data_IF_389700997832
#
_entry.id   IF_389700997832
#
_cell.length_a   1.000
_cell.length_b   1.000
_cell.length_c   1.000
_cell.angle_alpha   90.00
_cell.angle_beta   90.00
_cell.angle_gamma   90.00
#
_symmetry.space_group_name_H-M   'P 1'
#
loop_
_entity.id
_entity.type
_entity.pdbx_description
1 polymer ?
#
# COMPACT_ATOMS: atom_id res chain seq x y z
N UNK A 1 -34.76 -10.41 -47.89
CA UNK A 1 -34.65 -11.14 -46.84
C UNK A 1 -33.35 -11.67 -45.67
N UNK A 2 -32.62 -10.58 -45.49
CA UNK A 2 -31.95 -10.40 -44.48
C UNK A 2 -31.94 -11.55 -43.29
N UNK A 3 -30.81 -12.76 -43.29
CA UNK A 3 -30.67 -13.39 -42.64
C UNK A 3 -30.59 -13.08 -40.58
N UNK A 4 -31.58 -13.18 -39.66
CA UNK A 4 -30.90 -12.65 -38.75
C UNK A 4 -29.10 -13.53 -37.94
N UNK A 5 -28.63 -12.98 -37.88
CA UNK A 5 -27.56 -12.88 -37.23
C UNK A 5 -27.41 -13.82 -36.16
N UNK A 6 -27.50 -14.54 -35.67
CA UNK A 6 -27.72 -15.18 -34.82
C UNK A 6 -26.47 -14.90 -33.74
N UNK A 7 -26.60 -14.59 -32.78
CA UNK A 7 -25.89 -14.25 -31.72
C UNK A 7 -24.95 -15.39 -30.96
N UNK A 8 -24.50 -15.89 -31.13
CA UNK A 8 -23.39 -17.08 -30.93
C UNK A 8 -22.84 -16.79 -29.90
N UNK A 9 -24.30 -16.39 -28.56
CA UNK A 9 -23.26 -16.21 -27.19
C UNK A 9 -22.95 -17.11 -26.95
N UNK A 10 -21.25 -17.59 -26.78
CA UNK A 10 -20.66 -18.74 -26.70
C UNK A 10 -20.30 -19.08 -24.95
N UNK A 11 -21.71 -19.39 -24.88
CA UNK A 11 -21.48 -20.30 -23.52
C UNK A 11 -20.95 -20.79 -22.73
N UNK A 12 -19.97 -20.80 -22.47
CA UNK A 12 -19.04 -21.73 -21.68
C UNK A 12 -19.93 -23.25 -21.26
N UNK A 13 -18.79 -23.95 -21.83
CA UNK A 13 -19.44 -25.71 -21.67
C UNK A 13 -18.69 -25.97 -20.13
N UNK A 14 -19.73 -26.62 -19.30
CA UNK A 14 -19.68 -27.60 -17.99
C UNK A 14 -17.92 -27.65 -17.59
N UNK A 15 -17.13 -27.69 -18.39
CA UNK A 15 -15.83 -28.33 -18.26
C UNK A 15 -15.12 -27.12 -18.49
N UNK A 16 -15.23 -26.06 -19.32
CA UNK A 16 -14.28 -24.46 -19.09
C UNK A 16 -14.88 -24.21 -17.93
N UNK A 17 -16.21 -23.86 -17.59
CA UNK A 17 -16.79 -23.59 -16.24
C UNK A 17 -15.99 -24.01 -14.96
N UNK A 18 -15.82 -25.11 -14.95
CA UNK A 18 -14.85 -26.07 -14.14
C UNK A 18 -13.37 -25.32 -13.70
N UNK A 19 -13.23 -25.11 -14.74
CA UNK A 19 -11.80 -24.58 -15.11
C UNK A 19 -11.89 -23.42 -14.46
N UNK A 20 -12.51 -22.25 -15.23
CA UNK A 20 -12.32 -21.06 -14.54
C UNK A 20 -12.50 -21.06 -13.34
N UNK A 21 -13.81 -21.80 -12.76
CA UNK A 21 -13.95 -21.68 -11.08
C UNK A 21 -12.50 -22.08 -9.91
N UNK A 22 -11.68 -23.29 -10.96
CA UNK A 22 -10.39 -23.61 -10.01
C UNK A 22 -9.56 -22.57 -10.49
N UNK A 23 -9.32 -21.85 -11.39
CA UNK A 23 -8.79 -20.84 -11.47
C UNK A 23 -9.03 -19.29 -10.97
N UNK A 24 -10.51 -19.21 -11.06
CA UNK A 24 -10.63 -18.08 -9.67
C UNK A 24 -10.49 -18.28 -8.41
N UNK A 25 -10.13 -19.46 -7.73
CA UNK A 25 -9.55 -20.23 -5.99
C UNK A 25 -8.32 -19.98 -6.15
N UNK A 26 -7.66 -20.25 -7.64
CA UNK A 26 -5.74 -19.96 -7.20
C UNK A 26 -5.81 -18.16 -7.20
N UNK A 27 -6.61 -17.56 -7.65
CA UNK A 27 -6.46 -16.28 -7.88
C UNK A 27 -6.53 -15.56 -6.10
N UNK A 28 -7.78 -15.94 -5.85
CA UNK A 28 -8.05 -15.80 -4.18
C UNK A 28 -6.96 -15.96 -3.55
N UNK A 29 -6.88 -17.54 -3.70
CA UNK A 29 -5.30 -18.25 -2.26
C UNK A 29 -4.24 -17.33 -3.04
N UNK A 30 -3.48 -16.78 -4.06
CA UNK A 30 -2.96 -15.83 -4.42
C UNK A 30 -2.72 -14.19 -3.29
N UNK A 31 -4.23 -14.01 -3.87
CA UNK A 31 -4.37 -12.57 -3.23
C UNK A 31 -4.28 -12.76 -1.38
N UNK A 32 -5.45 -14.02 -1.26
CA UNK A 32 -4.65 -14.03 1.17
C UNK A 32 -3.15 -14.14 1.09
N UNK A 33 -2.38 -14.84 0.36
CA UNK A 33 -0.71 -15.01 0.73
C UNK A 33 -0.26 -13.48 0.83
N UNK A 34 -0.33 -13.08 -0.64
CA UNK A 34 0.21 -11.56 -0.41
C UNK A 34 -0.66 -10.83 0.40
N UNK A 35 -1.88 -10.73 1.03
CA UNK A 35 -2.24 -9.86 2.00
C UNK A 35 -1.48 -10.13 3.17
N UNK A 36 -1.83 -11.52 3.38
CA UNK A 36 -0.72 -11.87 5.27
C UNK A 36 0.69 -11.47 4.94
N UNK A 37 1.60 -11.34 3.73
CA UNK A 37 2.67 -10.73 3.86
C UNK A 37 2.73 -9.73 4.00
N UNK A 38 2.02 -8.64 3.37
CA UNK A 38 1.61 -7.41 3.50
C UNK A 38 1.58 -6.98 5.45
N UNK A 39 0.08 -7.89 5.72
CA UNK A 39 0.23 -7.61 7.27
C UNK A 39 1.01 -8.14 8.23
N UNK A 40 2.09 -8.93 7.76
CA UNK A 40 3.46 -9.78 8.47
C UNK A 40 4.85 -8.50 8.34
N UNK A 41 4.82 -7.13 6.83
CA UNK A 41 5.07 -6.31 7.41
C UNK A 41 5.25 -5.26 7.97
N UNK A 42 3.95 -4.78 8.38
CA UNK A 42 3.10 -4.21 8.92
C UNK A 42 3.07 -4.61 10.51
N UNK A 43 3.25 -5.64 10.60
CA UNK A 43 3.25 -6.37 12.23
C UNK A 43 4.73 -5.56 12.54
N UNK A 44 5.68 -5.80 11.81
CA UNK A 44 7.19 -6.40 11.97
C UNK A 44 7.74 -4.28 12.38
N UNK A 45 6.93 -3.70 11.32
CA UNK A 45 7.31 -2.31 11.83
C UNK A 45 6.35 -1.56 12.81
N UNK A 46 5.38 -1.78 13.82
CA UNK A 46 5.01 -1.83 14.70
C UNK A 46 6.24 -2.29 16.14
N UNK A 47 6.15 -3.51 16.07
CA UNK A 47 6.94 -4.56 17.05
C UNK A 47 8.34 -3.87 17.01
N UNK A 48 9.35 -3.54 15.81
CA UNK A 48 10.29 -2.60 15.89
C UNK A 48 10.21 -1.27 16.52
N UNK A 49 8.96 -0.75 15.92
CA UNK A 49 8.65 0.58 16.78
C UNK A 49 8.64 0.92 18.03
N UNK A 50 7.98 -0.45 18.57
CA UNK A 50 7.64 -0.63 20.29
C UNK A 50 9.26 -0.80 21.03
N UNK A 51 9.72 -1.52 20.36
CA UNK A 51 11.20 -1.82 20.74
C UNK A 51 12.06 -0.45 20.90
N UNK A 52 12.01 0.34 19.51
CA UNK A 52 12.65 1.28 19.90
C UNK A 52 12.13 3.10 20.97
N UNK A 53 10.81 2.61 21.14
CA UNK A 53 10.19 3.13 22.18
C UNK A 53 10.93 3.01 23.56
N UNK A 54 10.44 1.64 23.32
CA UNK A 54 10.54 1.31 24.96
C UNK A 54 12.70 1.34 25.18
N UNK A 55 13.91 1.40 24.25
CA UNK A 55 14.55 1.63 24.55
C UNK A 55 14.86 3.26 24.68
N UNK A 56 14.07 4.16 23.93
CA UNK A 56 14.10 5.62 24.18
C UNK A 56 14.12 5.70 25.13
N UNK A 57 12.94 5.50 26.02
CA UNK A 57 11.83 6.17 26.92
C UNK A 57 12.39 5.09 28.47
N UNK A 58 13.65 4.15 28.42
CA UNK A 58 14.03 3.26 29.69
C UNK A 58 14.48 4.35 30.87
N UNK A 59 15.23 5.41 30.11
CA UNK A 59 15.89 6.15 31.08
C UNK A 59 15.61 7.63 30.85
N UNK A 60 15.95 8.66 31.53
CA UNK A 60 16.37 9.88 31.35
C UNK A 60 17.22 10.46 29.99
N UNK A 61 17.98 9.73 30.62
CA UNK A 61 19.26 10.33 29.84
C UNK A 61 19.27 8.92 28.57
N UNK A 62 18.84 8.20 28.36
CA UNK A 62 18.52 7.33 27.28
C UNK A 62 18.64 8.27 25.70
N UNK A 63 19.57 7.35 24.67
CA UNK A 63 19.54 8.22 23.55
C UNK A 63 18.34 8.61 22.73
N UNK A 64 17.74 9.93 22.09
CA UNK A 64 16.85 9.41 20.80
C UNK A 64 17.35 8.80 19.72
N UNK A 65 18.20 8.47 19.57
CA UNK A 65 18.87 7.47 18.64
C UNK A 65 18.07 6.56 17.89
N UNK A 66 17.58 5.93 18.83
CA UNK A 66 17.02 4.19 18.35
C UNK A 66 15.48 4.96 17.50
N UNK A 67 15.05 6.33 17.97
CA UNK A 67 13.65 7.06 17.08
C UNK A 67 14.38 6.96 15.86
N UNK A 68 15.59 7.39 15.39
CA UNK A 68 15.94 7.97 13.93
C UNK A 68 15.98 6.66 13.27
N UNK A 69 17.01 5.70 13.78
CA UNK A 69 17.18 4.50 13.37
C UNK A 69 15.82 4.12 13.07
N UNK A 70 15.04 4.09 14.11
CA UNK A 70 13.82 3.15 13.09
C UNK A 70 12.81 3.59 12.07
N UNK A 71 12.78 5.15 12.24
CA UNK A 71 12.25 6.07 11.14
C UNK A 71 13.14 5.55 9.67
N UNK A 72 14.25 5.20 9.37
CA UNK A 72 15.02 4.85 8.54
C UNK A 72 14.68 3.19 8.22
N UNK A 73 14.53 3.06 9.15
CA UNK A 73 13.89 1.51 9.11
C UNK A 73 12.68 1.35 8.23
N UNK A 74 11.74 2.12 8.96
CA UNK A 74 10.44 2.58 8.31
C UNK A 74 9.94 2.83 6.68
N UNK A 75 11.22 3.16 6.11
CA UNK A 75 11.31 3.55 4.68
C UNK A 75 11.80 2.54 3.99
N UNK A 76 12.40 1.65 4.49
CA UNK A 76 12.63 0.47 3.85
C UNK A 76 11.67 -0.94 4.06
N UNK A 77 10.69 -0.78 5.24
CA UNK A 77 9.49 -1.46 5.40
C UNK A 77 8.55 -1.37 4.75
N UNK A 78 8.16 0.33 4.62
CA UNK A 78 7.59 1.15 3.52
C UNK A 78 7.69 0.01 1.80
N UNK A 79 8.89 0.68 1.38
CA UNK A 79 9.08 -0.05 0.55
C UNK A 79 9.15 -1.47 -0.04
N UNK A 80 9.16 -2.20 0.67
CA UNK A 80 9.23 -3.39 0.59
C UNK A 80 7.80 -4.03 0.59
N UNK A 81 6.58 -2.76 1.49
CA UNK A 81 5.25 -2.68 1.66
C UNK A 81 4.90 -3.02 0.38
N UNK A 82 5.52 -1.27 -0.20
CA UNK A 82 4.91 -1.10 -1.41
C UNK A 82 4.67 -2.33 -2.58
N UNK A 83 5.97 -3.05 -2.65
CA UNK A 83 6.49 -3.93 -4.00
C UNK A 83 5.47 -4.84 -3.71
N UNK A 84 5.29 -5.33 -2.19
CA UNK A 84 4.07 -6.56 -1.78
C UNK A 84 2.88 -6.29 -2.39
N UNK A 85 2.40 -5.03 -2.34
CA UNK A 85 1.42 -4.46 -2.29
C UNK A 85 1.19 -4.11 -3.74
N UNK A 86 2.06 -4.39 -4.64
CA UNK A 86 1.57 -4.38 -6.20
C UNK A 86 1.03 -6.02 -6.73
N UNK A 87 1.96 -6.96 -6.19
CA UNK A 87 1.38 -7.72 -6.40
C UNK A 87 -0.11 -8.43 -6.08
N UNK A 88 -0.33 -7.96 -4.55
CA UNK A 88 -1.65 -8.01 -4.33
C UNK A 88 -2.31 -7.32 -4.93
N UNK A 89 -2.40 -6.52 -5.72
CA UNK A 89 -3.65 -5.65 -6.60
C UNK A 89 -3.22 -6.52 -7.79
N UNK A 90 -2.58 -7.46 -8.37
CA UNK A 90 -2.82 -7.76 -9.62
C UNK A 90 -3.53 -8.73 -9.43
N UNK A 91 -3.38 -9.99 -8.56
CA UNK A 91 -4.38 -11.31 -8.08
C UNK A 91 -5.64 -10.71 -7.30
N UNK A 92 -5.89 -9.15 -6.71
CA UNK A 92 -7.26 -9.06 -6.20
C UNK A 92 -8.12 -8.19 -7.63
N UNK A 93 -7.24 -7.82 -8.77
CA UNK A 93 -8.13 -6.84 -9.80
C UNK A 93 -8.42 -8.23 -10.27
N UNK A 94 -7.55 -9.26 -10.75
CA UNK A 94 -8.16 -10.54 -11.42
C UNK A 94 -9.40 -11.43 -11.11
N UNK A 95 -9.08 -11.87 -9.53
CA UNK A 95 -10.19 -11.90 -8.89
C UNK A 95 -11.62 -10.89 -8.91
N UNK A 96 -12.01 -9.57 -8.80
CA UNK A 96 -12.59 -9.09 -8.50
C UNK A 96 -13.20 -8.71 -10.06
N UNK A 97 -12.19 -8.86 -11.19
CA UNK A 97 -12.75 -9.25 -12.74
C UNK A 97 -13.43 -9.96 -12.37
N UNK A 98 -13.40 -11.47 -12.63
CA UNK A 98 -14.40 -12.61 -12.31
C UNK A 98 -14.89 -12.44 -11.58
N UNK A 99 -15.45 -11.63 -10.30
CA UNK A 99 -16.81 -11.68 -9.82
C UNK A 99 -17.98 -10.72 -10.23
N UNK A 100 -16.98 -9.82 -10.97
CA UNK A 100 -17.94 -8.54 -11.72
C UNK A 100 -18.71 -9.07 -13.27
N UNK A 101 -17.74 -9.59 -14.20
CA UNK A 101 -18.00 -10.35 -15.33
C UNK A 101 -18.48 -11.24 -15.56
N UNK A 102 -18.10 -12.80 -14.62
CA UNK A 102 -18.91 -14.01 -14.75
C UNK A 102 -19.85 -14.02 -13.62
N UNK A 103 -19.16 -14.24 -12.39
CA UNK A 103 -19.97 -14.74 -11.59
C UNK A 103 -21.36 -13.68 -10.63
N UNK A 104 -21.38 -11.75 -11.14
CA UNK A 104 -22.93 -11.52 -10.77
C UNK A 104 -23.35 -11.65 -12.28
N UNK A 105 -22.76 -12.11 -13.50
CA UNK A 105 -24.03 -12.10 -14.38
C UNK A 105 -24.36 -13.78 -14.21
N UNK A 106 -24.13 -14.66 -13.83
CA UNK A 106 -24.56 -16.08 -13.43
C UNK A 106 -25.62 -16.09 -12.64
N UNK A 107 -25.52 -15.27 -11.30
CA UNK A 107 -26.33 -14.83 -10.32
C UNK A 107 -27.26 -14.05 -10.41
N UNK A 108 -27.33 -13.21 -11.42
CA UNK A 108 -28.34 -12.22 -12.07
C UNK A 108 -28.89 -12.74 -12.67
N UNK A 109 -28.91 -14.11 -13.87
CA UNK A 109 -29.41 -14.41 -14.37
C UNK A 109 -29.11 -13.83 -15.77
N UNK A 110 -28.35 -12.95 -16.02
CA UNK A 110 -27.82 -12.11 -17.12
C UNK A 110 -26.77 -13.02 -18.16
N UNK A 111 -26.53 -14.09 -18.12
CA UNK A 111 -25.68 -15.01 -18.63
C UNK A 111 -25.33 -14.50 -20.25
N UNK A 112 -24.24 -13.90 -20.23
CA UNK A 112 -24.01 -13.66 -22.07
C UNK A 112 -23.63 -11.77 -22.58
N UNK A 113 -24.45 -10.97 -21.35
CA UNK A 113 -24.98 -9.55 -21.71
C UNK A 113 -23.59 -8.75 -22.25
N UNK A 114 -22.46 -9.22 -21.65
CA UNK A 114 -21.00 -8.64 -21.91
C UNK A 114 -20.34 -9.25 -23.76
N UNK A 115 -20.83 -10.34 -24.19
CA UNK A 115 -20.68 -10.68 -25.48
C UNK A 115 -18.90 -11.45 -25.49
N UNK A 116 -18.64 -12.14 -24.13
CA UNK A 116 -17.45 -12.95 -24.08
C UNK A 116 -15.99 -11.94 -23.74
N UNK A 117 -16.18 -10.33 -24.22
CA UNK A 117 -15.22 -9.99 -24.19
C UNK A 117 -14.33 -9.92 -22.56
N UNK A 118 -14.86 -10.04 -21.76
CA UNK A 118 -14.24 -10.29 -20.27
C UNK A 118 -12.57 -11.29 -21.14
N UNK A 119 -13.19 -12.62 -21.53
CA UNK A 119 -12.14 -13.44 -21.72
C UNK A 119 -11.03 -13.09 -22.56
N UNK A 120 -11.37 -12.43 -23.10
CA UNK A 120 -10.26 -11.65 -24.29
C UNK A 120 -8.86 -10.92 -22.93
N UNK A 121 -9.88 -10.14 -22.56
CA UNK A 121 -9.29 -9.12 -21.44
C UNK A 121 -8.13 -9.96 -20.36
N UNK A 122 -9.20 -10.89 -20.00
CA UNK A 122 -8.67 -11.74 -18.73
C UNK A 122 -7.57 -12.89 -19.31
N UNK A 123 -7.46 -13.26 -20.61
CA UNK A 123 -6.20 -14.28 -21.37
C UNK A 123 -5.28 -13.05 -21.42
N UNK A 124 -5.49 -11.77 -22.06
CA UNK A 124 -4.43 -10.76 -22.35
C UNK A 124 -3.54 -10.39 -20.99
N UNK A 125 -4.07 -10.06 -19.72
CA UNK A 125 -3.34 -10.21 -18.77
C UNK A 125 -2.69 -11.10 -18.10
N UNK A 126 -3.36 -12.43 -18.44
CA UNK A 126 -2.42 -13.71 -18.27
C UNK A 126 -0.72 -13.50 -19.22
N UNK A 127 -1.41 -13.55 -20.34
CA UNK A 127 -0.07 -13.22 -21.96
C UNK A 127 1.01 -12.52 -21.27
N UNK A 128 0.31 -11.71 -20.87
CA UNK A 128 1.38 -10.40 -20.66
C UNK A 128 1.30 -9.37 -19.85
N UNK A 129 1.64 -10.19 -17.84
CA UNK A 129 1.54 -9.79 -16.57
C UNK A 129 2.06 -8.31 -16.32
N UNK A 130 1.22 -7.53 -16.09
CA UNK A 130 1.76 -5.92 -16.02
C UNK A 130 1.41 -5.87 -14.42
N UNK A 131 2.07 -4.97 -14.02
CA UNK A 131 1.41 -4.70 -12.92
C UNK A 131 0.45 -3.05 -13.15
N UNK A 132 -0.81 -3.54 -12.46
CA UNK A 132 -1.68 -2.40 -12.45
C UNK A 132 -1.77 -1.01 -11.79
N UNK A 133 -0.52 -0.86 -10.86
CA UNK A 133 -0.14 0.37 -9.96
C UNK A 133 1.07 -0.03 -10.83
N UNK A 134 1.23 1.80 -10.06
CA UNK A 134 3.05 1.94 -10.31
C UNK A 134 3.54 1.70 -8.88
N UNK A 135 4.90 2.05 -8.68
CA UNK A 135 5.62 1.40 -7.07
C UNK A 135 5.15 2.76 -6.05
N UNK A 136 5.42 4.22 -6.81
CA UNK A 136 4.85 5.18 -5.82
C UNK A 136 3.74 5.46 -5.44
N UNK A 137 2.50 4.79 -6.53
CA UNK A 137 0.95 4.80 -6.07
C UNK A 137 1.12 3.86 -4.81
N UNK A 138 1.76 2.76 -4.84
CA UNK A 138 1.51 1.63 -3.95
C UNK A 138 2.20 1.98 -2.72
N UNK A 139 3.15 2.60 -2.86
CA UNK A 139 3.79 3.47 -1.34
C UNK A 139 3.21 4.70 -0.64
N UNK A 140 2.20 5.42 -1.54
CA UNK A 140 1.73 6.77 -1.61
C UNK A 140 0.48 6.17 -0.88
N UNK A 141 -0.53 4.56 -1.31
CA UNK A 141 -1.41 4.17 -0.87
C UNK A 141 -1.16 3.53 0.84
N UNK A 142 -0.04 3.73 0.91
CA UNK A 142 0.38 2.55 2.22
C UNK A 142 0.64 3.52 3.39
N UNK A 143 0.88 4.54 2.79
CA UNK A 143 1.61 5.92 4.02
C UNK A 143 -0.12 6.19 4.32
N UNK A 144 -0.90 6.63 3.48
CA UNK A 144 -2.20 7.04 3.98
C UNK A 144 -3.09 6.10 4.72
N UNK A 145 -2.47 4.71 4.31
CA UNK A 145 -4.03 4.09 5.31
C UNK A 145 -2.95 3.45 6.61
N UNK A 146 -1.45 3.35 6.25
CA UNK A 146 -1.16 2.69 8.21
C UNK A 146 0.18 3.82 8.30
N UNK A 147 0.97 3.77 7.50
CA UNK A 147 2.58 4.21 7.85
C UNK A 147 2.64 5.94 8.23
N UNK A 148 1.45 6.37 8.15
CA UNK A 148 0.93 7.97 8.56
C UNK A 148 0.78 7.73 10.25
N UNK A 149 0.01 6.91 10.48
CA UNK A 149 0.25 6.82 12.27
C UNK A 149 1.52 6.17 12.58
N UNK A 150 2.25 5.87 12.13
CA UNK A 150 3.40 5.30 12.67
C UNK A 150 4.64 5.69 12.62
N UNK A 151 5.15 6.63 11.87
CA UNK A 151 5.25 8.11 11.41
C UNK A 151 5.00 8.86 12.46
N UNK A 152 3.87 9.07 12.41
CA UNK A 152 3.67 10.76 13.85
C UNK A 152 3.60 9.92 15.08
N UNK A 153 3.39 9.02 15.31
CA UNK A 153 4.24 8.22 16.63
C UNK A 153 5.37 8.29 16.93
N UNK A 154 5.99 7.91 15.97
CA UNK A 154 7.76 8.22 16.27
C UNK A 154 8.02 9.32 16.12
N UNK A 155 7.63 10.70 15.16
CA UNK A 155 7.83 11.45 15.10
C UNK A 155 7.72 12.46 16.59
N UNK A 156 5.95 12.31 17.01
CA UNK A 156 5.98 12.73 18.12
C UNK A 156 6.70 12.42 19.57
N UNK A 157 6.99 10.95 19.53
CA UNK A 157 7.86 10.70 20.66
C UNK A 157 9.15 10.92 20.51
N UNK A 158 9.86 11.12 19.23
CA UNK A 158 11.16 11.96 19.46
C UNK A 158 11.20 13.36 19.55
N UNK A 159 10.18 14.32 19.28
CA UNK A 159 9.85 15.86 20.02
C UNK A 159 9.64 15.64 21.47
N UNK A 160 8.75 14.51 21.91
CA UNK A 160 8.47 14.76 23.05
C UNK A 160 10.08 14.09 24.23
N UNK A 161 10.74 13.49 23.64
CA UNK A 161 11.90 12.52 24.50
C UNK A 161 12.90 14.48 24.42
N UNK A 162 12.93 14.84 23.11
CA UNK A 162 14.08 15.68 23.63
C UNK A 162 13.33 17.13 24.05
N UNK A 163 12.10 17.59 24.14
CA UNK A 163 11.20 18.45 24.70
C UNK A 163 11.48 18.10 26.58
N UNK A 164 11.05 16.65 26.70
CA UNK A 164 11.16 16.33 28.45
C UNK A 164 12.22 15.54 29.23
N UNK A 165 12.83 15.10 28.13
CA UNK A 165 14.41 14.36 29.04
C UNK A 165 15.42 14.91 28.77
N UNK A 166 16.19 14.80 29.88
CA UNK A 166 16.37 14.36 31.27
C UNK A 166 15.59 15.74 31.92
N UNK A 167 15.46 16.44 31.62
CA UNK A 167 14.34 17.75 32.50
C UNK A 167 13.67 18.21 31.02
N UNK A 168 12.50 18.94 31.57
CA UNK A 168 11.43 19.65 30.87
C UNK A 168 12.67 20.70 30.02
N UNK A 169 12.78 21.01 28.90
CA UNK A 169 13.75 22.22 28.10
C UNK A 169 12.81 23.41 28.16
N UNK A 170 13.59 24.19 28.98
CA UNK A 170 12.79 25.87 28.86
C UNK A 170 13.36 26.89 28.03
N UNK A 171 14.38 26.46 26.74
CA UNK A 171 14.56 27.32 25.79
C UNK A 171 14.95 26.39 25.08
N UNK A 172 14.61 27.04 23.73
CA UNK A 172 14.46 26.63 22.54
C UNK A 172 16.10 25.85 21.92
N UNK A 173 17.44 26.68 22.31
CA UNK A 173 18.45 26.23 22.08
C UNK A 173 18.76 24.91 22.94
N UNK A 174 18.16 24.69 24.14
CA UNK A 174 18.55 23.13 24.37
C UNK A 174 17.57 22.58 23.85
N UNK A 175 16.64 22.73 23.59
CA UNK A 175 15.86 21.42 22.89
C UNK A 175 16.82 21.44 21.51
N UNK A 176 16.94 22.27 21.01
CA UNK A 176 18.18 22.21 19.12
C UNK A 176 19.74 21.13 19.88
N UNK A 177 20.11 21.42 21.16
CA UNK A 177 21.38 20.58 21.42
C UNK A 177 21.01 19.48 21.80
N UNK A 178 19.85 19.13 22.38
CA UNK A 178 19.58 17.32 22.78
C UNK A 178 19.16 16.60 21.36
N UNK A 179 19.03 17.29 20.66
CA UNK A 179 18.99 16.32 18.84
C UNK A 179 20.71 16.17 18.70
N UNK A 180 21.48 16.48 19.08
CA UNK A 180 22.80 16.57 18.45
C UNK A 180 23.36 14.63 18.80
N UNK A 181 23.72 14.28 17.91
CA UNK A 181 24.08 13.10 17.60
C UNK A 181 25.96 12.91 17.52
N UNK A 182 26.13 12.77 18.42
CA UNK A 182 27.49 12.59 18.26
C UNK A 182 28.39 13.91 17.65
N UNK A 183 29.29 14.09 16.66
CA UNK A 183 29.96 15.06 16.17
C UNK A 183 28.84 16.37 14.88
N UNK A 184 27.35 15.58 14.98
CA UNK A 184 26.66 16.02 13.93
C UNK A 184 25.68 17.19 14.94
N UNK A 185 25.42 18.60 14.69
CA UNK A 185 25.17 19.62 15.47
C UNK A 185 23.65 19.06 15.34
N UNK A 186 22.36 19.45 16.11
CA UNK A 186 21.11 19.51 16.70
C UNK A 186 20.55 20.16 15.59
N UNK A 187 20.53 21.07 15.33
CA UNK A 187 19.91 21.42 13.84
C UNK A 187 19.94 20.38 12.55
N UNK A 188 21.12 20.59 12.00
CA UNK A 188 21.22 19.33 11.17
C UNK A 188 20.14 18.28 11.51
N UNK A 189 20.50 17.34 12.59
CA UNK A 189 19.77 16.53 12.74
C UNK A 189 17.93 16.72 12.48
N UNK A 190 17.65 17.83 13.10
CA UNK A 190 16.20 18.86 13.25
C UNK A 190 15.86 18.88 11.40
N UNK A 191 16.85 19.27 10.82
CA UNK A 191 16.31 19.95 9.60
C UNK A 191 16.43 18.39 8.71
N UNK A 192 17.05 17.44 8.82
CA UNK A 192 17.03 16.04 8.09
C UNK A 192 15.63 15.58 8.42
N UNK A 193 15.33 15.56 10.07
CA UNK A 193 13.78 15.18 10.02
C UNK A 193 12.42 15.64 9.77
N UNK A 194 12.80 17.31 9.68
CA UNK A 194 12.01 18.22 9.01
C UNK A 194 11.70 17.73 7.16
N UNK A 195 12.85 17.71 6.62
CA UNK A 195 12.59 16.84 5.20
C UNK A 195 12.15 15.62 5.33
N UNK A 196 12.95 14.93 5.96
CA UNK A 196 11.92 13.48 6.29
C UNK A 196 10.60 13.65 5.75
N UNK A 197 9.97 14.28 7.36
CA UNK A 197 8.51 14.25 7.60
C UNK A 197 7.91 15.09 5.89
N UNK A 198 8.36 15.59 5.71
CA UNK A 198 7.66 16.63 4.37
C UNK A 198 7.90 15.82 3.14
N UNK A 199 8.90 14.72 3.14
CA UNK A 199 8.90 13.58 1.92
C UNK A 199 7.63 12.69 1.91
N UNK A 200 7.29 12.40 3.05
CA UNK A 200 6.38 11.61 3.10
C UNK A 200 5.14 12.28 2.79
N UNK A 201 4.83 13.54 3.91
CA UNK A 201 3.62 14.34 3.42
C UNK A 201 3.42 14.41 1.93
N UNK A 202 4.10 14.95 1.21
CA UNK A 202 4.60 14.73 -0.55
C UNK A 202 4.49 14.16 -0.95
N UNK A 203 4.57 13.03 -0.73
CA UNK A 203 4.61 11.60 -1.28
C UNK A 203 2.77 10.97 -1.09
N UNK A 204 2.54 11.47 0.06
CA UNK A 204 1.23 11.08 0.08
C UNK A 204 0.10 11.52 -0.41
N UNK A 205 0.01 13.14 -0.47
CA UNK A 205 -0.77 14.42 -0.94
C UNK A 205 -0.39 14.15 -2.52
N UNK A 206 0.78 13.70 -3.17
CA UNK A 206 0.87 13.82 -4.75
C UNK A 206 0.18 12.75 -4.88
N UNK A 207 0.46 11.51 -4.65
CA UNK A 207 -0.12 10.21 -4.77
C UNK A 207 -1.93 10.23 -4.37
N UNK A 208 -2.18 10.99 -3.70
CA UNK A 208 -4.35 11.23 -3.11
C UNK A 208 -4.54 11.66 -4.79
N UNK A 209 -4.02 12.82 -5.10
CA UNK A 209 -4.56 13.69 -6.00
C UNK A 209 -4.52 12.86 -7.29
N UNK A 210 -3.19 12.15 -7.44
CA UNK A 210 -2.74 11.13 -8.81
C UNK A 210 -3.84 9.83 -8.79
N UNK A 211 -4.43 9.37 -7.93
CA UNK A 211 -5.39 8.34 -7.65
C UNK A 211 -6.80 8.99 -7.94
N UNK A 212 -7.23 10.14 -7.60
CA UNK A 212 -8.37 10.78 -7.75
C UNK A 212 -8.20 11.32 -9.62
N UNK A 213 -7.32 11.97 -9.53
CA UNK A 213 -7.63 12.31 -11.39
C UNK A 213 -7.71 10.66 -12.42
N UNK A 214 -6.96 9.65 -11.72
CA UNK A 214 -7.71 8.43 -12.42
C UNK A 214 -8.58 8.13 -12.72
N UNK A 215 -9.32 8.40 -11.42
CA UNK A 215 -10.75 7.96 -10.87
C UNK A 215 -11.90 8.33 -11.92
N UNK A 216 -11.61 9.53 -12.53
CA UNK A 216 -12.85 10.80 -13.06
C UNK A 216 -12.55 10.06 -14.65
N UNK A 217 -11.61 9.46 -15.13
CA UNK A 217 -11.07 9.09 -16.12
C UNK A 217 -11.41 7.71 -16.71
N UNK A 218 -11.88 6.60 -15.56
CA UNK A 218 -11.79 5.25 -15.67
C UNK A 218 -13.52 4.79 -15.60
N UNK A 219 -14.14 6.10 -15.64
CA UNK A 219 -15.83 5.77 -15.39
C UNK A 219 -16.49 5.37 -16.97
N UNK A 220 -15.19 5.59 -17.95
CA UNK A 220 -15.48 5.52 -19.30
C UNK A 220 -14.86 4.01 -19.82
N UNK A 221 -14.34 3.02 -19.12
CA UNK A 221 -12.99 1.89 -19.57
C UNK A 221 -13.36 0.65 -18.80
N UNK A 222 -13.74 -0.35 -19.09
CA UNK A 222 -13.76 -1.35 -19.32
C UNK A 222 -12.26 -2.26 -18.84
N UNK A 223 -11.05 -2.05 -18.16
CA UNK A 223 -10.20 -1.87 -17.96
C UNK A 223 -9.89 -2.59 -16.65
N UNK A 224 -9.55 -3.81 -16.25
CA UNK A 224 -8.67 -4.10 -14.89
C UNK A 224 -7.75 -3.15 -14.34
N UNK A 225 -8.20 -2.95 -13.37
CA UNK A 225 -7.44 -2.30 -12.44
C UNK A 225 -7.73 -1.25 -11.46
#
# INVERSE_FOLDING_TARGET
MLKPVEDHIEKLDPAELGAVAHLYRGEIYRSTIWRTRLDNTTNWSIVTMGIALSTTFSSKEASALPLILIGMLLAVFLGLEARRYRYFNVWRARARFMETHLYAEILNGTRGADGGSWRTILAEDYLHPRHHISFVRAAGRRIRRTYIWIIGIQTSAYFGKLAIHPEMARYFYEFVDRAAIGPIPGWVVLCCGLVYNLCWIVLAIGTYWADRRSHKHRTSSTAMG
#
